data_IF_895367135295
#
_entry.id   IF_895367135295
#
_cell.length_a   1.000
_cell.length_b   1.000
_cell.length_c   1.000
_cell.angle_alpha   90.00
_cell.angle_beta   90.00
_cell.angle_gamma   90.00
#
_symmetry.space_group_name_H-M   'P 1'
#
loop_
_entity.id
_entity.type
_entity.pdbx_description
1 polymer ?
#
# COMPACT_ATOMS: atom_id res chain seq x y z
N UNK A 1 -15.52 -17.92 25.52
CA UNK A 1 -16.39 -18.38 23.74
C UNK A 1 -15.93 -16.91 23.62
N UNK A 2 -15.28 -16.41 22.94
CA UNK A 2 -14.99 -14.87 22.17
C UNK A 2 -16.76 -14.59 21.51
N UNK A 3 -16.27 -12.82 21.69
CA UNK A 3 -17.90 -12.57 20.64
C UNK A 3 -17.17 -12.91 19.45
N UNK A 4 -18.28 -12.38 18.54
CA UNK A 4 -18.07 -12.62 17.05
C UNK A 4 -17.14 -11.57 16.37
N UNK A 5 -17.60 -10.44 16.77
CA UNK A 5 -16.83 -9.24 16.67
C UNK A 5 -15.30 -9.41 17.11
N UNK A 6 -15.30 -9.57 18.33
CA UNK A 6 -13.75 -10.24 18.47
C UNK A 6 -13.02 -10.69 17.76
N UNK A 7 -13.26 -12.43 16.84
CA UNK A 7 -12.82 -12.78 16.16
C UNK A 7 -12.67 -11.99 14.93
N UNK A 8 -13.63 -11.69 14.46
CA UNK A 8 -13.29 -10.47 13.30
C UNK A 8 -12.30 -9.42 13.66
N UNK A 9 -11.98 -9.47 14.69
CA UNK A 9 -11.07 -7.89 14.55
C UNK A 9 -9.60 -8.78 15.05
N UNK A 10 -9.43 -10.18 15.32
CA UNK A 10 -8.26 -10.78 15.35
C UNK A 10 -7.74 -11.05 14.18
N UNK A 11 -9.26 -11.88 13.01
CA UNK A 11 -8.69 -12.33 11.84
C UNK A 11 -8.41 -11.01 10.78
N UNK A 12 -9.31 -10.03 11.05
CA UNK A 12 -8.58 -8.92 10.35
C UNK A 12 -7.11 -8.08 10.51
N UNK A 13 -6.78 -8.25 12.21
CA UNK A 13 -5.45 -8.37 12.32
C UNK A 13 -4.04 -8.76 12.04
N UNK A 14 -4.42 -10.14 12.05
CA UNK A 14 -3.55 -11.38 11.62
C UNK A 14 -3.58 -11.17 10.17
N UNK A 15 -4.96 -11.05 9.29
CA UNK A 15 -4.42 -10.86 7.58
C UNK A 15 -4.02 -9.72 7.14
N UNK A 16 -4.08 -8.75 7.91
CA UNK A 16 -3.17 -7.27 7.69
C UNK A 16 -1.86 -7.36 7.76
N UNK A 17 -1.55 -8.26 9.13
CA UNK A 17 -0.19 -8.48 9.25
C UNK A 17 1.13 -8.74 8.25
N UNK A 18 0.03 -9.87 7.75
CA UNK A 18 0.62 -10.90 7.03
C UNK A 18 0.90 -10.36 5.43
N UNK A 19 -0.25 -9.73 5.02
CA UNK A 19 -0.26 -8.39 4.13
C UNK A 19 0.90 -7.85 3.90
N UNK A 20 1.51 -7.24 4.86
CA UNK A 20 2.02 -6.09 5.10
C UNK A 20 3.64 -7.18 4.96
N UNK A 21 3.78 -8.14 5.17
CA UNK A 21 5.06 -8.48 5.66
C UNK A 21 4.81 -9.29 4.04
N UNK A 22 4.21 -9.83 3.23
CA UNK A 22 4.28 -10.00 2.13
C UNK A 22 4.46 -9.48 0.92
N UNK A 23 3.57 -8.25 0.93
CA UNK A 23 3.63 -7.06 0.23
C UNK A 23 5.22 -5.87 0.06
N UNK A 24 4.98 -5.45 1.54
CA UNK A 24 5.64 -4.74 1.66
C UNK A 24 6.97 -4.84 2.42
N UNK A 25 7.20 -5.78 2.84
CA UNK A 25 8.86 -6.38 3.50
C UNK A 25 9.09 -7.37 2.99
N UNK A 26 8.33 -8.03 1.32
CA UNK A 26 9.27 -9.11 0.98
C UNK A 26 9.34 -10.37 1.94
N UNK A 27 8.86 -10.82 3.18
CA UNK A 27 9.23 -11.40 3.83
C UNK A 27 8.13 -12.57 4.79
N UNK A 28 7.60 -12.85 4.15
CA UNK A 28 6.39 -13.64 4.58
C UNK A 28 6.62 -14.92 5.53
N UNK A 29 5.82 -14.42 6.76
CA UNK A 29 6.29 -15.19 7.72
C UNK A 29 5.20 -16.95 7.64
N UNK A 30 4.27 -16.57 6.80
CA UNK A 30 3.17 -17.90 6.81
C UNK A 30 3.03 -18.15 5.32
N UNK A 31 2.81 -19.82 4.92
CA UNK A 31 2.80 -19.84 3.69
C UNK A 31 1.50 -19.22 3.12
N UNK A 32 0.81 -19.58 1.59
CA UNK A 32 -0.16 -19.02 1.15
C UNK A 32 -1.20 -19.44 1.16
N UNK A 33 -1.40 -20.69 2.01
CA UNK A 33 -2.25 -21.67 1.78
C UNK A 33 -2.74 -21.48 2.93
N UNK A 34 -1.94 -20.92 4.18
CA UNK A 34 -2.36 -20.42 5.41
C UNK A 34 -2.72 -19.19 5.28
N UNK A 35 -2.76 -17.99 4.86
CA UNK A 35 -3.37 -16.71 4.53
C UNK A 35 -4.46 -17.36 4.00
N UNK A 36 -4.74 -17.93 2.67
CA UNK A 36 -5.93 -18.57 1.99
C UNK A 36 -7.22 -19.28 3.44
N UNK A 37 -6.46 -19.79 4.16
CA UNK A 37 -7.24 -20.33 5.08
C UNK A 37 -7.73 -19.05 5.93
N UNK A 38 -7.18 -18.55 6.59
CA UNK A 38 -7.73 -17.11 7.56
C UNK A 38 -8.59 -15.95 6.60
N UNK A 39 -8.34 -16.06 4.99
CA UNK A 39 -9.47 -15.39 4.42
C UNK A 39 -10.72 -16.06 4.64
N UNK A 40 -10.36 -17.08 4.06
CA UNK A 40 -12.00 -17.49 3.78
C UNK A 40 -12.95 -17.96 5.10
N UNK A 41 -12.03 -17.95 6.64
CA UNK A 41 -12.55 -18.24 7.92
C UNK A 41 -12.99 -16.51 8.17
N UNK A 42 -12.52 -15.66 7.46
CA UNK A 42 -13.18 -14.02 7.90
C UNK A 42 -14.23 -14.20 6.65
N UNK A 43 -13.97 -14.39 5.61
CA UNK A 43 -15.43 -14.57 4.45
C UNK A 43 -16.92 -15.67 5.12
N UNK A 44 -16.49 -16.33 5.34
CA UNK A 44 -17.45 -17.16 5.86
C UNK A 44 -18.15 -16.20 7.83
N UNK A 45 -17.09 -15.98 8.44
CA UNK A 45 -17.94 -15.00 9.09
C UNK A 45 -18.29 -13.66 8.89
N UNK A 46 -18.01 -13.04 7.88
CA UNK A 46 -18.71 -12.13 7.44
C UNK A 46 -20.01 -12.31 6.59
N UNK A 47 -20.03 -13.75 6.05
CA UNK A 47 -21.28 -13.66 4.79
C UNK A 47 -22.91 -14.05 6.13
N UNK A 48 -22.06 -14.59 7.40
CA UNK A 48 -22.54 -14.86 8.60
C UNK A 48 -23.45 -13.36 9.03
N UNK A 49 -22.29 -12.06 9.25
CA UNK A 49 -22.82 -11.22 9.90
C UNK A 49 -22.20 -10.32 8.99
N UNK A 50 -22.78 -10.15 7.66
CA UNK A 50 -23.04 -8.65 7.41
C UNK A 50 -23.16 -7.19 7.71
N UNK A 51 -23.66 -7.22 8.64
CA UNK A 51 -23.86 -5.96 9.95
C UNK A 51 -22.27 -5.66 10.31
N UNK A 52 -21.27 -6.69 10.27
CA UNK A 52 -20.17 -6.33 10.88
C UNK A 52 -18.95 -5.82 9.54
N UNK A 53 -19.21 -5.97 8.28
CA UNK A 53 -18.78 -6.31 7.26
C UNK A 53 -18.01 -4.66 7.49
N UNK A 54 -16.81 -4.28 7.41
CA UNK A 54 -16.22 -2.92 7.25
C UNK A 54 -16.10 -2.63 5.58
N UNK A 55 -15.58 -1.31 5.55
CA UNK A 55 -15.10 -1.17 3.51
C UNK A 55 -13.58 -1.24 3.94
N UNK A 56 -13.03 -1.35 4.95
CA UNK A 56 -11.52 -1.89 5.40
C UNK A 56 -11.16 -2.89 5.60
N UNK A 57 -12.12 -3.89 5.24
CA UNK A 57 -12.15 -5.41 5.77
C UNK A 57 -11.21 -5.99 4.48
N UNK A 58 -10.13 -6.86 5.31
CA UNK A 58 -9.09 -7.49 4.07
C UNK A 58 -9.62 -8.26 2.48
N UNK A 59 -11.20 -8.69 3.01
CA UNK A 59 -12.37 -9.71 2.11
C UNK A 59 -12.67 -8.41 1.25
N UNK A 60 -12.78 -6.77 1.64
CA UNK A 60 -13.28 -6.41 0.07
C UNK A 60 -12.04 -5.54 -0.18
N UNK A 61 -10.99 -5.92 -0.25
CA UNK A 61 -9.41 -5.65 -0.27
C UNK A 61 -9.08 -6.83 -0.89
N UNK A 62 -9.88 -7.25 -2.23
CA UNK A 62 -8.98 -8.11 -3.35
C UNK A 62 -8.88 -7.57 -4.53
N UNK A 63 -7.42 -7.04 -5.23
CA UNK A 63 -7.34 -6.46 -6.75
C UNK A 63 -8.84 -5.79 -6.98
N UNK A 64 -8.92 -4.77 -7.12
CA UNK A 64 -10.10 -3.87 -7.56
C UNK A 64 -10.38 -4.54 -8.46
N UNK A 65 -11.63 -5.14 -9.63
CA UNK A 65 -11.59 -4.93 -10.66
C UNK A 65 -11.24 -3.71 -11.34
N UNK A 66 -10.63 -3.61 -12.42
CA UNK A 66 -9.92 -2.56 -13.02
C UNK A 66 -11.42 -1.56 -13.30
N UNK A 67 -11.15 -0.35 -12.27
CA UNK A 67 -12.30 0.86 -12.23
C UNK A 67 -12.91 0.73 -13.92
N UNK A 68 -14.00 0.75 -13.96
CA UNK A 68 -14.39 1.15 -15.69
C UNK A 68 -14.46 2.67 -15.11
N UNK A 69 -13.66 3.25 -15.86
CA UNK A 69 -13.25 4.99 -16.04
C UNK A 69 -13.04 5.42 -14.74
N UNK A 70 -11.63 5.77 -14.38
CA UNK A 70 -11.16 6.25 -13.37
C UNK A 70 -11.67 7.69 -13.48
N UNK A 71 -11.96 8.20 -12.98
CA UNK A 71 -12.40 10.16 -12.78
C UNK A 71 -10.75 10.49 -12.34
N UNK A 72 -10.57 11.09 -12.90
CA UNK A 72 -9.71 12.21 -13.19
C UNK A 72 -9.31 13.21 -11.05
N UNK A 73 -8.40 12.65 -10.46
CA UNK A 73 -8.34 13.39 -9.35
C UNK A 73 -7.03 14.24 -9.31
N UNK A 74 -7.58 15.52 -8.71
CA UNK A 74 -6.28 16.20 -8.90
C UNK A 74 -5.71 16.07 -7.34
N UNK A 75 -4.32 16.22 -7.87
CA UNK A 75 -3.46 16.00 -6.94
C UNK A 75 -3.22 17.03 -5.74
N UNK A 76 -3.07 17.29 -4.43
CA UNK A 76 -3.28 18.47 -3.54
C UNK A 76 -2.11 19.38 -3.59
N UNK A 77 -0.86 18.76 -4.53
CA UNK A 77 0.66 19.14 -4.39
C UNK A 77 0.82 18.29 -5.88
N UNK A 78 1.25 19.04 -6.51
CA UNK A 78 1.62 19.10 -7.91
C UNK A 78 2.43 18.12 -7.75
N UNK A 79 2.35 16.56 -8.32
CA UNK A 79 3.80 15.62 -8.85
C UNK A 79 4.86 15.92 -9.45
N UNK A 80 5.94 16.15 -8.90
CA UNK A 80 7.14 16.45 -9.31
C UNK A 80 7.54 15.35 -10.83
N UNK A 81 8.32 15.64 -11.59
CA UNK A 81 8.93 14.50 -12.63
C UNK A 81 10.52 14.80 -12.06
N UNK A 82 11.03 13.56 -12.55
CA UNK A 82 13.17 13.96 -12.50
C UNK A 82 13.17 14.30 -13.53
N UNK A 83 14.16 15.24 -14.00
CA UNK A 83 15.13 15.16 -15.23
C UNK A 83 15.72 14.01 -15.35
N UNK A 84 16.52 13.64 -16.34
CA UNK A 84 17.33 12.39 -16.50
C UNK A 84 18.81 13.15 -17.01
N UNK A 85 19.51 12.32 -16.51
CA UNK A 85 21.01 12.46 -17.65
C UNK A 85 21.59 11.00 -18.01
N UNK A 86 21.72 10.62 -18.97
CA UNK A 86 22.84 9.35 -19.66
C UNK A 86 23.96 9.17 -19.85
N UNK A 87 24.50 10.31 -19.10
CA UNK A 87 26.17 10.00 -19.16
C UNK A 87 26.97 10.73 -18.08
N UNK A 88 28.17 11.01 -17.62
CA UNK A 88 28.87 11.24 -16.63
C UNK A 88 28.74 12.98 -16.56
N UNK A 89 29.26 13.20 -18.26
CA UNK A 89 29.57 15.12 -18.29
C UNK A 89 28.25 15.35 -18.30
N UNK A 90 26.89 15.05 -18.22
CA UNK A 90 25.58 15.61 -18.18
C UNK A 90 25.59 15.60 -16.82
N UNK A 91 25.89 14.42 -15.89
CA UNK A 91 26.05 14.49 -14.61
C UNK A 91 26.75 15.36 -13.53
N UNK A 92 27.57 15.78 -14.07
CA UNK A 92 28.66 16.64 -13.66
C UNK A 92 28.23 18.30 -14.14
N UNK A 93 27.84 18.30 -15.07
CA UNK A 93 27.09 19.53 -14.84
C UNK A 93 25.59 20.12 -14.47
N UNK A 94 24.91 18.80 -14.07
CA UNK A 94 23.77 19.04 -13.16
C UNK A 94 24.19 19.62 -11.71
N UNK A 95 24.98 18.64 -11.02
CA UNK A 95 26.05 18.60 -10.37
C UNK A 95 26.54 20.45 -9.95
N UNK A 96 27.42 20.38 -10.94
CA UNK A 96 27.67 22.26 -11.06
C UNK A 96 26.46 22.98 -10.51
N UNK A 97 25.97 23.21 -11.52
CA UNK A 97 24.54 23.83 -11.36
C UNK A 97 23.83 23.69 -9.74
N UNK A 98 24.11 22.65 -9.52
CA UNK A 98 23.49 23.00 -7.84
C UNK A 98 24.40 23.23 -6.79
N UNK A 99 25.89 22.91 -6.92
CA UNK A 99 26.78 23.68 -5.95
C UNK A 99 26.68 25.17 -6.29
N UNK A 100 26.70 25.41 -7.71
CA UNK A 100 26.49 27.29 -8.13
C UNK A 100 25.46 27.91 -7.03
N UNK A 101 24.43 27.10 -7.33
CA UNK A 101 22.68 27.48 -7.13
C UNK A 101 22.69 27.68 -5.19
N UNK A 102 23.85 26.58 -4.52
CA UNK A 102 23.65 26.97 -3.04
C UNK A 102 24.75 27.68 -2.73
N UNK A 103 25.93 28.12 -3.43
CA UNK A 103 26.64 29.36 -3.07
C UNK A 103 25.99 30.89 -2.77
N UNK A 104 24.75 30.75 -3.40
CA UNK A 104 23.95 32.09 -3.56
C UNK A 104 23.04 32.62 -2.09
N UNK A 105 23.72 31.89 -1.42
CA UNK A 105 23.13 32.40 0.06
C UNK A 105 23.79 32.97 0.81
N UNK A 106 25.07 33.71 0.94
CA UNK A 106 25.38 34.78 1.60
C UNK A 106 24.92 35.69 1.18
N UNK A 107 23.86 36.21 2.28
CA UNK A 107 23.80 37.89 2.45
C UNK A 107 23.68 38.25 3.83
#
# INVERSE_FOLDING_TARGET
MESIEQQLTELRTTLRHHEYLYHVMDAPEIPDAEYDRLMRELRELETKHPELITPDSPTQRVGAAPLAAFSQIRHEVPMLSLDNVFDEESFLAFNKRVQDRLKSNEK
#
